data_IF_234160218916
#
_entry.id   IF_234160218916
#
_cell.length_a   1.000
_cell.length_b   1.000
_cell.length_c   1.000
_cell.angle_alpha   90.00
_cell.angle_beta   90.00
_cell.angle_gamma   90.00
#
_symmetry.space_group_name_H-M   'P 1'
#
loop_
_entity.id
_entity.type
_entity.pdbx_description
1 polymer ?
#
# COMPACT_ATOMS: atom_id res chain seq x y z
N UNK A 1 27.45 -4.01 11.05
CA UNK A 1 27.32 -3.21 12.50
C UNK A 1 25.56 -3.14 12.47
N UNK A 2 25.14 -4.06 13.63
CA UNK A 2 24.08 -3.86 13.87
C UNK A 2 23.19 -3.06 14.60
N UNK A 3 22.73 -1.93 12.99
CA UNK A 3 22.08 -0.85 13.94
C UNK A 3 20.68 -1.09 13.84
N UNK A 4 19.58 -1.55 15.30
CA UNK A 4 18.84 -1.80 14.70
C UNK A 4 17.63 -0.91 15.49
N UNK A 5 18.02 0.28 15.17
CA UNK A 5 17.17 1.60 15.12
C UNK A 5 16.74 2.17 14.36
N UNK A 6 17.72 1.81 13.06
CA UNK A 6 17.76 2.58 11.67
C UNK A 6 16.41 2.96 10.69
N UNK A 7 15.96 4.20 10.96
CA UNK A 7 14.77 4.45 10.28
C UNK A 7 14.75 3.72 9.11
N UNK A 8 14.17 2.65 8.56
CA UNK A 8 13.97 1.92 7.39
C UNK A 8 13.47 2.85 5.78
N UNK A 9 12.46 3.53 6.43
CA UNK A 9 12.16 4.86 5.61
C UNK A 9 12.94 5.77 4.53
N UNK A 10 14.03 5.85 5.59
CA UNK A 10 15.04 6.80 4.84
C UNK A 10 15.80 5.94 3.64
N UNK A 11 15.69 4.75 3.69
CA UNK A 11 16.38 4.47 2.26
C UNK A 11 15.35 4.39 1.08
N UNK A 12 14.26 5.06 0.89
CA UNK A 12 13.53 5.38 -0.07
C UNK A 12 14.02 6.12 -1.03
N UNK A 13 14.08 6.04 -2.23
CA UNK A 13 14.85 7.01 -2.86
C UNK A 13 13.94 8.43 -3.53
N UNK A 14 12.66 8.03 -3.12
CA UNK A 14 11.65 9.48 -2.93
C UNK A 14 11.11 9.68 -1.76
N UNK A 15 12.14 9.47 -0.46
CA UNK A 15 12.11 9.54 0.76
C UNK A 15 11.92 11.37 1.15
N UNK A 16 11.29 12.06 1.41
CA UNK A 16 10.89 13.52 1.66
C UNK A 16 12.06 13.65 3.04
N UNK A 17 13.31 14.27 2.72
CA UNK A 17 14.06 14.76 4.03
C UNK A 17 13.50 16.29 4.44
N UNK A 18 13.47 16.76 5.54
CA UNK A 18 13.52 17.83 6.26
C UNK A 18 14.72 18.48 6.54
N UNK A 19 14.83 19.61 6.41
CA UNK A 19 16.37 20.56 6.65
C UNK A 19 15.96 20.61 8.44
N UNK A 20 17.52 20.15 8.72
CA UNK A 20 17.58 20.21 10.01
C UNK A 20 17.08 21.49 10.82
N UNK A 21 16.10 21.00 11.70
CA UNK A 21 15.28 22.57 12.33
C UNK A 21 15.23 22.27 14.05
N UNK A 22 15.63 23.52 14.66
CA UNK A 22 15.40 23.31 16.41
C UNK A 22 14.02 24.55 16.85
N UNK A 23 13.31 23.86 17.62
CA UNK A 23 12.49 25.43 18.06
C UNK A 23 13.40 26.20 18.77
N UNK A 24 12.87 27.72 18.13
CA UNK A 24 13.42 28.85 18.63
C UNK A 24 14.50 28.76 20.23
N UNK A 25 14.02 27.97 21.11
CA UNK A 25 14.76 27.97 22.73
C UNK A 25 14.95 26.22 23.12
N UNK A 26 15.39 25.54 21.40
CA UNK A 26 16.15 24.60 21.42
C UNK A 26 17.64 24.40 21.08
N UNK A 27 18.52 23.47 21.39
CA UNK A 27 20.07 23.86 21.47
C UNK A 27 20.18 22.85 19.72
N UNK A 28 21.19 23.41 18.78
CA UNK A 28 21.32 23.23 17.28
C UNK A 28 23.12 22.53 17.55
N UNK A 29 23.13 21.31 17.44
CA UNK A 29 24.13 20.59 18.00
C UNK A 29 24.85 20.33 15.79
N UNK A 30 25.69 20.66 15.49
CA UNK A 30 26.28 20.32 14.40
C UNK A 30 27.94 19.73 14.78
N UNK A 31 28.39 18.54 13.94
CA UNK A 31 29.23 17.74 14.27
C UNK A 31 29.90 17.33 12.20
N UNK A 32 31.30 18.03 12.16
CA UNK A 32 31.63 17.46 10.79
C UNK A 32 32.69 16.49 11.28
N UNK A 33 33.22 15.84 10.23
CA UNK A 33 34.60 15.26 10.54
C UNK A 33 35.13 15.04 9.30
N UNK A 34 36.54 15.13 9.73
CA UNK A 34 37.36 15.05 8.49
C UNK A 34 37.35 13.97 7.91
N UNK A 35 36.41 13.42 7.95
CA UNK A 35 36.43 11.58 7.29
C UNK A 35 36.61 11.93 5.72
N UNK A 36 37.38 11.47 4.77
CA UNK A 36 37.33 11.49 2.96
C UNK A 36 35.84 11.03 2.56
N UNK A 37 35.58 11.36 1.65
CA UNK A 37 34.29 10.85 0.94
C UNK A 37 34.13 9.83 0.76
N UNK A 38 32.57 9.17 0.51
CA UNK A 38 32.29 7.79 0.53
C UNK A 38 32.67 7.93 -0.66
N UNK A 39 33.29 6.58 -1.13
CA UNK A 39 33.71 6.34 -2.39
C UNK A 39 32.83 4.60 -2.83
N UNK A 40 31.64 5.55 -3.89
CA UNK A 40 30.40 4.58 -3.99
C UNK A 40 31.19 3.47 -4.76
N UNK A 41 31.56 3.27 -6.06
CA UNK A 41 31.93 1.93 -6.28
C UNK A 41 32.74 0.98 -5.29
N UNK A 42 33.62 1.56 -4.79
CA UNK A 42 34.28 0.80 -3.85
C UNK A 42 33.40 -0.28 -2.84
N UNK A 43 32.44 0.38 -2.59
CA UNK A 43 31.24 -0.25 -2.05
C UNK A 43 30.67 -1.14 -2.43
N UNK A 44 30.10 -0.59 -3.79
CA UNK A 44 29.53 -1.60 -4.76
C UNK A 44 30.48 -3.36 -5.22
N UNK A 45 31.52 -2.38 -5.34
CA UNK A 45 32.27 -4.03 -5.42
C UNK A 45 32.26 -5.06 -4.57
N UNK A 46 32.07 -4.56 -2.98
CA UNK A 46 32.17 -5.01 -1.94
C UNK A 46 30.90 -5.97 -2.12
N UNK A 47 29.66 -5.71 -2.72
CA UNK A 47 28.99 -6.28 -2.79
C UNK A 47 27.72 -6.50 -3.99
N UNK A 48 28.67 -7.53 -4.87
CA UNK A 48 28.26 -8.00 -6.27
C UNK A 48 26.95 -8.12 -6.99
N UNK A 49 26.28 -8.50 -5.64
CA UNK A 49 24.68 -8.76 -5.44
C UNK A 49 23.89 -7.58 -5.52
N UNK A 50 23.97 -6.31 -5.52
CA UNK A 50 23.41 -5.26 -5.41
C UNK A 50 22.42 -5.05 -6.43
N UNK A 51 22.64 -5.61 -7.43
CA UNK A 51 22.01 -5.52 -8.50
C UNK A 51 20.82 -6.16 -8.51
N UNK A 52 20.85 -7.38 -7.40
CA UNK A 52 19.44 -8.03 -7.39
C UNK A 52 18.84 -7.56 -6.19
N UNK A 53 17.73 -7.04 -6.13
CA UNK A 53 16.59 -6.81 -5.68
C UNK A 53 16.47 -7.81 -4.93
N UNK A 54 16.27 -9.04 -4.44
CA UNK A 54 16.16 -9.59 -3.58
C UNK A 54 16.93 -9.94 -2.50
N UNK A 55 18.13 -9.65 -2.69
CA UNK A 55 19.20 -9.42 -2.06
C UNK A 55 19.59 -8.66 -0.95
N UNK A 56 18.93 -7.01 -1.25
CA UNK A 56 19.05 -5.67 -0.55
C UNK A 56 18.05 -6.18 0.76
N UNK A 57 18.41 -5.32 1.78
CA UNK A 57 17.93 -5.51 3.31
C UNK A 57 16.28 -4.37 2.88
N UNK A 58 15.68 -5.59 2.72
CA UNK A 58 13.94 -5.10 2.99
C UNK A 58 13.42 -4.27 3.87
N UNK A 59 12.51 -3.48 4.40
CA UNK A 59 12.00 -2.83 5.52
C UNK A 59 11.45 -3.81 5.91
N UNK A 60 10.84 -3.89 7.00
CA UNK A 60 10.19 -4.86 7.79
C UNK A 60 8.32 -4.62 7.43
N UNK A 61 8.54 -3.33 7.00
CA UNK A 61 7.41 -2.75 6.35
C UNK A 61 6.84 -3.70 4.64
N UNK A 62 8.05 -3.52 4.10
CA UNK A 62 7.93 -4.32 3.04
C UNK A 62 7.92 -5.71 2.71
N UNK A 63 8.23 -5.97 4.10
CA UNK A 63 8.91 -7.69 4.12
C UNK A 63 7.09 -8.07 4.22
N UNK A 64 6.22 -7.49 5.18
CA UNK A 64 4.88 -7.74 5.49
C UNK A 64 3.99 -7.21 4.49
N UNK A 65 4.13 -6.45 3.45
CA UNK A 65 3.65 -5.86 1.96
C UNK A 65 3.71 -7.25 1.24
N UNK A 66 4.94 -7.45 1.02
CA UNK A 66 5.91 -8.37 0.06
C UNK A 66 5.09 -9.77 0.76
N UNK A 67 4.51 -10.34 1.63
CA UNK A 67 4.43 -11.36 2.10
C UNK A 67 2.72 -11.60 2.12
N UNK A 68 2.20 -10.88 1.84
CA UNK A 68 0.55 -10.47 1.31
C UNK A 68 0.82 -10.50 0.08
N UNK A 69 1.25 -10.14 -0.45
CA UNK A 69 1.46 -9.73 -2.16
C UNK A 69 1.76 -11.13 -2.15
N UNK A 70 3.43 -12.10 -1.79
CA UNK A 70 2.95 -13.79 -2.44
C UNK A 70 2.36 -14.48 -2.22
N UNK A 71 1.23 -14.49 -1.15
CA UNK A 71 0.01 -15.13 -1.60
C UNK A 71 -0.40 -15.24 -2.57
N UNK A 72 -0.41 -16.10 -3.42
CA UNK A 72 -0.75 -16.37 -5.04
C UNK A 72 -1.93 -15.81 -4.85
N UNK A 73 -2.52 -14.36 -5.23
CA UNK A 73 -3.37 -14.00 -5.37
C UNK A 73 -4.19 -14.47 -6.09
N UNK A 74 -5.33 -15.76 -6.29
CA UNK A 74 -6.15 -15.78 -7.39
C UNK A 74 -7.02 -14.97 -7.80
N UNK A 75 -6.52 -15.07 -9.10
CA UNK A 75 -7.54 -14.11 -10.17
C UNK A 75 -9.16 -14.35 -9.80
N UNK A 76 -9.47 -13.25 -9.12
CA UNK A 76 -10.76 -13.36 -8.70
C UNK A 76 -12.11 -13.52 -9.91
N UNK A 77 -12.02 -12.84 -10.84
CA UNK A 77 -12.43 -13.89 -12.17
C UNK A 77 -12.44 -15.35 -12.40
N UNK A 78 -11.20 -16.01 -12.23
CA UNK A 78 -11.61 -17.59 -12.33
C UNK A 78 -12.12 -18.16 -10.75
N UNK A 79 -12.81 -17.39 -9.73
CA UNK A 79 -13.27 -18.25 -8.61
C UNK A 79 -14.35 -18.39 -9.06
N UNK A 80 -14.71 -19.60 -8.22
CA UNK A 80 -15.97 -20.04 -8.41
C UNK A 80 -17.26 -19.95 -7.77
N UNK A 81 -18.55 -19.91 -7.76
CA UNK A 81 -19.51 -19.68 -6.35
C UNK A 81 -19.49 -18.10 -6.51
N UNK A 82 -20.27 -17.44 -5.59
CA UNK A 82 -20.82 -16.17 -5.80
C UNK A 82 -19.86 -15.01 -5.74
N UNK A 83 -18.81 -15.45 -5.29
CA UNK A 83 -17.02 -14.28 -5.25
C UNK A 83 -17.20 -13.86 -6.50
N UNK A 84 -16.98 -15.62 -7.44
CA UNK A 84 -16.68 -15.35 -8.65
C UNK A 84 -17.49 -14.60 -9.53
N UNK A 85 -18.88 -14.80 -9.46
CA UNK A 85 -20.02 -14.29 -9.91
C UNK A 85 -20.02 -12.86 -10.04
N UNK A 86 -19.91 -12.35 -8.38
CA UNK A 86 -19.83 -11.21 -8.41
C UNK A 86 -18.84 -9.99 -9.34
N UNK A 87 -17.33 -10.77 -8.98
CA UNK A 87 -16.41 -9.92 -9.89
C UNK A 87 -16.06 -10.16 -11.37
N UNK A 88 -16.79 -11.03 -11.89
CA UNK A 88 -17.34 -11.02 -13.61
C UNK A 88 -18.39 -9.92 -13.72
N UNK A 89 -18.82 -9.75 -12.80
CA UNK A 89 -20.73 -8.96 -13.45
C UNK A 89 -20.40 -7.61 -13.16
N UNK A 90 -19.01 -7.19 -12.21
CA UNK A 90 -18.98 -5.63 -11.90
C UNK A 90 -17.54 -5.73 -12.32
N UNK A 91 -17.20 -6.18 -13.28
CA UNK A 91 -15.59 -6.52 -13.85
C UNK A 91 -15.99 -5.12 -15.38
N UNK A 92 -14.88 -3.98 -14.88
CA UNK A 92 -13.76 -3.69 -14.37
C UNK A 92 -14.41 -3.68 -12.99
N UNK A 93 -13.24 -3.65 -12.13
CA UNK A 93 -13.38 -3.37 -10.29
C UNK A 93 -14.22 -1.63 -9.93
N UNK A 94 -13.47 -1.08 -11.14
CA UNK A 94 -14.34 0.31 -11.14
C UNK A 94 -15.86 0.51 -11.06
N UNK A 95 -16.62 -0.28 -11.75
CA UNK A 95 -17.62 -1.05 -11.84
C UNK A 95 -18.31 -0.99 -10.64
N UNK A 96 -17.95 -1.70 -9.78
CA UNK A 96 -18.24 -2.37 -8.50
C UNK A 96 -17.81 -0.98 -7.50
N UNK A 97 -17.22 0.19 -7.74
CA UNK A 97 -16.68 1.41 -6.92
C UNK A 97 -18.08 2.03 -7.27
N UNK A 98 -18.55 2.40 -8.43
CA UNK A 98 -19.19 3.40 -8.66
C UNK A 98 -20.62 2.93 -8.61
N UNK A 99 -20.48 1.19 -8.34
CA UNK A 99 -22.40 1.15 -7.93
C UNK A 99 -22.28 0.70 -6.96
N UNK A 100 -21.81 0.57 -5.91
CA UNK A 100 -21.81 0.36 -4.76
C UNK A 100 -21.13 1.14 -3.39
N UNK A 101 -19.99 1.67 -4.16
CA UNK A 101 -19.56 2.51 -3.04
C UNK A 101 -18.84 3.70 -3.91
N UNK A 102 -19.78 4.38 -4.35
CA UNK A 102 -19.68 6.05 -4.78
C UNK A 102 -20.13 7.31 -3.53
N UNK A 103 -20.55 6.79 -2.80
CA UNK A 103 -20.34 7.65 -1.62
C UNK A 103 -19.20 7.27 -0.71
N UNK A 104 -18.34 6.73 -1.00
CA UNK A 104 -17.06 6.39 -0.44
C UNK A 104 -15.72 6.21 -1.16
N UNK A 105 -15.87 6.49 -2.53
CA UNK A 105 -14.99 6.61 -3.74
C UNK A 105 -15.64 6.83 -4.45
N UNK A 106 -14.68 8.35 -5.12
CA UNK A 106 -14.86 8.77 -6.43
C UNK A 106 -13.59 8.81 -7.27
N UNK A 107 -13.73 9.15 -8.62
CA UNK A 107 -12.41 8.43 -9.83
C UNK A 107 -11.73 9.86 -9.52
N UNK A 108 -10.52 10.03 -10.06
CA UNK A 108 -9.51 11.08 -10.50
C UNK A 108 -9.46 10.79 -11.63
N UNK A 109 -8.54 11.93 -11.80
CA UNK A 109 -8.09 12.07 -13.62
C UNK A 109 -7.13 10.90 -14.03
N UNK A 110 -6.67 10.25 -13.10
CA UNK A 110 -5.74 8.98 -13.16
C UNK A 110 -6.89 7.41 -13.41
N UNK A 111 -7.37 7.15 -14.28
CA UNK A 111 -7.75 6.18 -14.14
C UNK A 111 -7.91 4.83 -13.17
N UNK A 112 -6.48 4.94 -12.82
CA UNK A 112 -6.07 4.00 -11.55
C UNK A 112 -5.65 4.37 -10.23
N UNK A 113 -6.30 5.54 -9.93
CA UNK A 113 -6.34 6.43 -8.81
C UNK A 113 -7.83 6.45 -8.76
N UNK A 114 -8.33 6.41 -7.47
CA UNK A 114 -9.21 6.54 -6.71
C UNK A 114 -8.65 7.53 -5.23
N UNK A 115 -10.06 8.53 -5.12
CA UNK A 115 -10.13 9.39 -3.90
C UNK A 115 -11.29 8.51 -2.64
N UNK A 116 -10.27 8.91 -1.92
CA UNK A 116 -11.65 7.81 -0.31
C UNK A 116 -12.22 9.18 -0.07
N UNK A 117 -13.59 9.77 -0.28
CA UNK A 117 -13.81 10.97 0.18
C UNK A 117 -13.79 10.88 1.46
N UNK A 118 -13.93 10.46 1.97
CA UNK A 118 -13.61 10.42 4.20
C UNK A 118 -12.55 11.68 4.27
N UNK A 119 -11.34 11.29 3.07
CA UNK A 119 -9.86 11.36 3.52
C UNK A 119 -9.74 13.08 2.89
N UNK A 120 -8.84 13.65 3.22
CA UNK A 120 -7.73 15.29 3.18
C UNK A 120 -6.82 15.09 2.13
N UNK A 121 -6.62 13.63 2.13
CA UNK A 121 -5.54 13.50 1.05
C UNK A 121 -5.82 12.78 -0.28
N UNK A 122 -5.95 13.29 -1.70
CA UNK A 122 -6.27 12.49 -2.85
C UNK A 122 -5.44 11.64 -3.60
N UNK A 123 -6.28 10.77 -4.16
CA UNK A 123 -5.15 9.45 -4.89
C UNK A 123 -4.78 8.53 -4.19
N UNK A 124 -5.33 8.13 -2.96
CA UNK A 124 -5.06 7.34 -1.94
C UNK A 124 -5.37 6.02 -2.34
N UNK A 125 -6.07 5.70 -3.31
CA UNK A 125 -6.55 4.33 -3.61
C UNK A 125 -6.50 3.91 -5.37
N UNK A 126 -5.41 2.46 -4.68
CA UNK A 126 -4.76 2.38 -6.22
C UNK A 126 -5.63 0.93 -6.87
N UNK A 127 -6.09 0.80 -7.88
CA UNK A 127 -7.01 0.06 -8.83
C UNK A 127 -5.87 -0.78 -9.52
N UNK A 128 -5.69 -2.01 -9.48
CA UNK A 128 -4.60 -3.15 -9.67
C UNK A 128 -4.83 -4.08 -11.12
N UNK A 129 -4.19 -4.08 -12.40
CA UNK A 129 -5.01 -4.89 -13.07
C UNK A 129 -6.61 -5.30 -12.87
N UNK A 130 -7.55 -4.19 -12.85
CA UNK A 130 -8.73 -3.86 -13.09
C UNK A 130 -9.86 -4.59 -12.60
N UNK A 131 -8.72 -5.40 -11.20
CA UNK A 131 -9.57 -6.58 -10.87
C UNK A 131 -9.65 -6.36 -8.96
N UNK A 132 -8.86 -5.49 -8.70
CA UNK A 132 -8.19 -5.27 -7.36
C UNK A 132 -8.20 -3.81 -6.79
N UNK A 133 -8.44 -3.54 -5.74
CA UNK A 133 -8.57 -1.96 -4.95
C UNK A 133 -7.33 -2.04 -3.85
N UNK A 134 -6.60 -1.74 -3.53
CA UNK A 134 -5.96 -1.19 -2.74
C UNK A 134 -5.27 0.37 -1.95
N UNK A 135 -6.20 0.17 -0.72
CA UNK A 135 -6.33 1.67 -0.29
C UNK A 135 -4.66 2.07 0.89
N UNK A 136 -4.06 3.20 0.47
CA UNK A 136 -3.62 3.77 1.41
C UNK A 136 -3.86 4.56 2.33
N UNK A 137 -5.39 4.74 2.60
CA UNK A 137 -6.19 5.74 3.67
C UNK A 137 -5.64 4.76 4.89
N UNK A 138 -5.63 5.05 5.93
CA UNK A 138 -5.51 4.62 7.71
C UNK A 138 -6.66 4.89 7.64
N UNK A 139 -7.72 5.89 7.68
CA UNK A 139 -9.04 5.82 7.99
C UNK A 139 -9.71 4.41 6.94
N UNK A 140 -9.36 4.11 6.00
CA UNK A 140 -10.09 2.96 5.50
C UNK A 140 -10.49 1.72 6.08
N UNK A 141 -11.91 1.08 5.71
CA UNK A 141 -11.84 -0.55 6.45
C UNK A 141 -10.71 -1.13 5.87
N UNK A 142 -10.49 -0.92 4.64
CA UNK A 142 -9.51 -1.60 3.79
C UNK A 142 -8.14 -1.41 3.62
N UNK A 143 -7.80 -0.44 4.47
CA UNK A 143 -6.34 -0.09 4.67
C UNK A 143 -5.35 -1.15 4.73
N UNK A 144 -4.24 -1.13 3.65
CA UNK A 144 -3.39 -2.00 2.98
C UNK A 144 -3.77 -3.14 3.23
N UNK A 145 -5.04 -3.61 2.52
CA UNK A 145 -6.11 -4.35 2.05
C UNK A 145 -5.76 -4.32 0.21
N UNK A 146 -5.17 -5.85 0.05
CA UNK A 146 -5.37 -6.25 -1.63
C UNK A 146 -7.17 -6.48 -1.75
N UNK A 147 -7.89 -5.81 -2.14
CA UNK A 147 -9.60 -6.45 -2.39
C UNK A 147 -9.90 -6.65 -3.78
N UNK A 148 -10.36 -7.75 -3.96
CA UNK A 148 -11.05 -7.96 -4.85
C UNK A 148 -12.73 -7.12 -5.00
N UNK A 149 -13.82 -7.11 -6.03
CA UNK A 149 -14.70 -6.08 -6.03
C UNK A 149 -15.71 -6.89 -4.59
N UNK A 150 -15.85 -8.17 -4.89
CA UNK A 150 -16.55 -8.75 -3.47
C UNK A 150 -16.25 -8.21 -2.14
N UNK A 151 -14.98 -8.45 -1.78
CA UNK A 151 -14.64 -8.46 -0.79
C UNK A 151 -14.34 -6.07 -0.28
N UNK A 152 -14.45 -5.35 -1.23
CA UNK A 152 -14.55 -4.27 -1.07
C UNK A 152 -15.76 -3.82 -0.74
N UNK A 153 -16.63 -4.20 -1.00
CA UNK A 153 -18.25 -4.54 -1.34
C UNK A 153 -18.47 -4.53 0.24
N UNK A 154 -17.94 -5.99 0.64
CA UNK A 154 -18.48 -6.40 1.86
C UNK A 154 -18.06 -6.14 2.71
N UNK A 155 -16.55 -5.50 2.81
CA UNK A 155 -16.12 -4.78 4.19
C UNK A 155 -16.75 -3.32 4.53
N UNK A 156 -16.82 -2.43 2.87
CA UNK A 156 -17.46 -1.15 3.17
C UNK A 156 -19.04 -1.03 3.88
N UNK A 157 -19.85 -2.39 3.10
CA UNK A 157 -21.62 -2.43 3.98
C UNK A 157 -21.89 -3.20 5.01
N UNK A 158 -20.87 -4.11 5.03
CA UNK A 158 -21.51 -5.09 5.84
C UNK A 158 -20.28 -5.33 6.81
N UNK A 159 -18.93 -4.54 7.03
CA UNK A 159 -18.05 -4.35 7.55
C UNK A 159 -18.25 -4.08 9.19
N UNK A 160 -19.42 -4.10 10.02
CA UNK A 160 -19.66 -4.15 11.30
C UNK A 160 -20.03 -5.56 11.54
N UNK A 161 -19.94 -6.98 10.84
CA UNK A 161 -20.43 -7.76 11.14
C UNK A 161 -19.24 -8.55 11.34
N UNK A 162 -19.70 -9.64 11.96
CA UNK A 162 -18.45 -10.83 12.01
C UNK A 162 -18.14 -11.26 10.25
N UNK A 163 -17.07 -12.20 10.76
CA UNK A 163 -16.58 -12.50 9.03
C UNK A 163 -17.88 -13.27 8.10
N UNK A 164 -18.37 -14.26 9.18
CA UNK A 164 -19.13 -15.37 8.78
C UNK A 164 -20.85 -14.41 7.80
N UNK A 165 -20.87 -13.67 9.17
CA UNK A 165 -22.06 -12.58 8.87
C UNK A 165 -22.23 -11.78 7.77
N UNK A 166 -21.32 -11.13 7.46
CA UNK A 166 -21.02 -10.32 6.60
C UNK A 166 -20.92 -11.08 5.17
N UNK A 167 -20.09 -12.28 5.48
CA UNK A 167 -20.10 -13.13 3.71
C UNK A 167 -21.15 -13.38 3.75
N UNK A 168 -22.45 -13.88 4.14
CA UNK A 168 -23.76 -14.29 4.44
C UNK A 168 -24.45 -12.91 3.51
N UNK A 169 -24.44 -11.92 4.34
CA UNK A 169 -25.29 -10.70 4.30
C UNK A 169 -24.55 -10.03 2.78
N UNK A 170 -23.84 -10.39 2.04
CA UNK A 170 -23.00 -9.90 0.93
C UNK A 170 -23.40 -10.65 -0.49
N UNK A 171 -24.14 -12.27 0.55
CA UNK A 171 -24.59 -13.18 -0.43
C UNK A 171 -26.46 -13.26 -0.71
N UNK A 172 -26.71 -12.46 -0.37
CA UNK A 172 -28.51 -12.23 0.06
C UNK A 172 -28.84 -10.87 -0.86
#
# INVERSE_FOLDING_TARGET
LGIDYFDECSYQPNQLMYWPSTPANGSFVYKETDGGWLDPDAILTKHPEWTDPTRLPTSSRESKANTTAQQKVQDPLTKEGVVGLFNRTYYPISKALETFLSDVYEPTDNENRWHLIASSSMAGVEIKEDKFVYSHHAKDPAYLKLCNAFDIVRIHRFGDLDEKASYKAMCE
#
